data_IF_579071670987
#
_entry.id   IF_579071670987
#
_cell.length_a   1.000
_cell.length_b   1.000
_cell.length_c   1.000
_cell.angle_alpha   90.00
_cell.angle_beta   90.00
_cell.angle_gamma   90.00
#
_symmetry.space_group_name_H-M   'P 1'
#
loop_
_entity.id
_entity.type
_entity.pdbx_description
1 polymer ?
#
# COMPACT_ATOMS: atom_id res chain seq x y z
N UNK A 1 -29.67 -12.51 -17.41
CA UNK A 1 -27.79 -13.02 -17.14
C UNK A 1 -28.35 -14.06 -16.13
N UNK A 2 -27.69 -14.96 -16.16
CA UNK A 2 -27.21 -16.58 -15.21
C UNK A 2 -26.57 -15.70 -13.85
N UNK A 3 -26.91 -16.61 -13.01
CA UNK A 3 -25.99 -16.11 -11.49
C UNK A 3 -24.63 -16.34 -11.51
N UNK A 4 -23.79 -17.72 -12.61
CA UNK A 4 -22.66 -18.27 -12.70
C UNK A 4 -22.28 -17.27 -13.81
N UNK A 5 -22.57 -16.77 -15.08
CA UNK A 5 -22.00 -16.15 -15.66
C UNK A 5 -21.44 -14.77 -14.92
N UNK A 6 -22.84 -14.33 -14.27
CA UNK A 6 -22.32 -12.91 -13.54
C UNK A 6 -21.03 -13.24 -12.47
N UNK A 7 -21.22 -14.25 -11.98
CA UNK A 7 -19.95 -14.09 -11.08
C UNK A 7 -18.70 -14.11 -12.12
N UNK A 8 -18.66 -15.38 -12.90
CA UNK A 8 -17.69 -15.12 -13.63
C UNK A 8 -17.21 -13.52 -14.26
N UNK A 9 -18.41 -13.00 -14.75
CA UNK A 9 -17.73 -11.17 -15.20
C UNK A 9 -17.75 -10.75 -14.16
N UNK A 10 -18.12 -10.54 -12.70
CA UNK A 10 -17.50 -9.83 -11.57
C UNK A 10 -16.02 -10.29 -11.24
N UNK A 11 -15.92 -11.77 -11.29
CA UNK A 11 -14.18 -12.04 -11.04
C UNK A 11 -13.58 -11.55 -11.39
N UNK A 12 -13.54 -11.60 -13.00
CA UNK A 12 -11.92 -10.87 -14.25
C UNK A 12 -12.79 -9.63 -13.92
N UNK A 13 -13.90 -8.80 -13.39
CA UNK A 13 -13.54 -7.51 -13.49
C UNK A 13 -13.16 -6.57 -12.00
N UNK A 14 -13.21 -8.01 -11.04
CA UNK A 14 -11.98 -7.98 -9.86
C UNK A 14 -10.99 -7.98 -10.32
N UNK A 15 -10.42 -9.27 -11.04
CA UNK A 15 -8.67 -9.02 -11.19
C UNK A 15 -8.63 -7.87 -12.08
N UNK A 16 -9.49 -7.37 -13.32
CA UNK A 16 -8.54 -6.56 -13.46
C UNK A 16 -8.68 -5.25 -12.89
N UNK A 17 -9.72 -4.92 -12.26
CA UNK A 17 -9.79 -3.76 -11.54
C UNK A 17 -8.78 -4.10 -10.24
N UNK A 18 -8.27 -5.21 -9.47
CA UNK A 18 -7.26 -5.25 -8.76
C UNK A 18 -6.27 -4.83 -9.08
N UNK A 19 -5.40 -5.28 -10.27
CA UNK A 19 -4.24 -5.24 -11.19
C UNK A 19 -4.32 -3.41 -11.70
N UNK A 20 -4.99 -3.00 -12.22
CA UNK A 20 -5.54 -1.86 -12.58
C UNK A 20 -4.55 -0.22 -11.00
N UNK A 21 -5.58 -1.22 -10.04
CA UNK A 21 -5.25 -0.66 -8.53
C UNK A 21 -3.36 -0.02 -8.25
N UNK A 22 -3.41 -1.67 -8.33
CA UNK A 22 -2.01 -2.13 -8.08
C UNK A 22 -0.70 -1.04 -8.75
N UNK A 23 -1.06 -1.05 -10.16
CA UNK A 23 -0.39 -0.40 -11.11
C UNK A 23 -0.08 0.92 -10.85
N UNK A 24 -1.28 1.58 -10.54
CA UNK A 24 -1.66 3.10 -10.12
C UNK A 24 -0.80 3.27 -9.18
N UNK A 25 -0.93 2.52 -8.06
CA UNK A 25 -0.33 2.23 -6.69
C UNK A 25 0.93 2.23 -7.16
N UNK A 26 2.15 1.59 -7.56
CA UNK A 26 3.10 1.24 -8.14
C UNK A 26 3.97 2.05 -8.50
N UNK A 27 3.21 3.31 -9.05
CA UNK A 27 3.56 4.06 -9.97
C UNK A 27 3.90 5.41 -9.21
N UNK A 28 2.47 5.70 -8.45
CA UNK A 28 2.57 6.94 -7.82
C UNK A 28 2.45 6.88 -6.40
N UNK A 29 2.43 5.63 -5.84
CA UNK A 29 2.79 5.96 -4.42
C UNK A 29 3.40 5.27 -3.83
N UNK A 30 4.16 3.89 -3.99
CA UNK A 30 4.76 3.11 -3.91
C UNK A 30 6.62 4.09 -3.77
N UNK A 31 6.84 3.89 -5.05
CA UNK A 31 8.04 4.74 -4.67
C UNK A 31 8.29 5.60 -4.59
N UNK A 32 7.29 6.74 -4.42
CA UNK A 32 7.56 7.91 -3.41
C UNK A 32 7.25 7.65 -1.44
N UNK A 33 6.40 6.74 -1.14
CA UNK A 33 6.60 6.26 -0.01
C UNK A 33 8.00 5.71 0.13
N UNK A 34 8.33 4.67 -0.39
CA UNK A 34 9.94 4.60 -0.33
C UNK A 34 11.21 5.61 -0.42
N UNK A 35 10.92 6.74 -1.25
CA UNK A 35 11.98 7.54 -1.04
C UNK A 35 11.43 8.50 0.41
N UNK A 36 10.40 8.80 0.84
CA UNK A 36 10.05 9.14 1.99
C UNK A 36 10.43 8.84 3.18
N UNK A 37 10.39 7.27 3.03
CA UNK A 37 10.39 6.65 4.18
C UNK A 37 11.94 6.60 4.21
N UNK A 38 13.05 6.41 3.55
CA UNK A 38 14.47 6.41 3.25
C UNK A 38 14.92 7.61 4.48
N UNK A 39 13.92 8.79 3.47
CA UNK A 39 14.44 10.29 3.95
C UNK A 39 13.95 10.48 5.92
N UNK A 40 12.99 9.91 5.91
CA UNK A 40 12.55 9.93 7.45
C UNK A 40 13.39 9.04 8.26
N UNK A 41 13.60 8.03 8.01
CA UNK A 41 14.81 7.10 8.50
C UNK A 41 16.66 7.96 8.85
N UNK A 42 16.82 8.49 7.61
CA UNK A 42 18.05 9.16 7.70
C UNK A 42 17.96 10.74 8.88
N UNK A 43 16.60 11.12 8.50
CA UNK A 43 16.22 12.37 9.76
C UNK A 43 16.14 11.79 11.77
N UNK A 44 15.41 10.37 11.36
CA UNK A 44 15.43 9.73 13.29
C UNK A 44 16.68 9.34 13.63
N UNK A 45 18.11 8.83 12.74
CA UNK A 45 19.13 8.57 12.44
C UNK A 45 19.63 9.94 13.31
N UNK A 46 19.53 11.26 12.43
CA UNK A 46 19.97 12.70 12.89
C UNK A 46 19.92 13.12 14.25
N UNK A 47 18.53 12.82 14.35
CA UNK A 47 17.26 13.23 15.84
C UNK A 47 18.76 12.56 16.96
N UNK A 48 18.30 11.34 16.37
CA UNK A 48 18.88 10.31 17.58
C UNK A 48 20.74 11.13 17.83
N UNK A 49 21.29 11.00 17.06
CA UNK A 49 22.49 12.11 17.40
C UNK A 49 22.78 13.03 17.77
N UNK A 50 21.50 13.83 18.18
CA UNK A 50 21.68 14.62 19.17
C UNK A 50 20.79 14.58 20.19
N UNK A 51 20.69 13.38 20.57
CA UNK A 51 19.95 13.36 21.69
C UNK A 51 18.49 13.76 21.73
N UNK A 52 17.85 14.10 20.66
CA UNK A 52 16.26 14.47 20.72
C UNK A 52 15.10 13.17 20.46
N UNK A 53 15.14 12.76 21.35
CA UNK A 53 14.08 11.48 21.46
C UNK A 53 12.27 11.71 21.11
N UNK A 54 12.38 12.85 21.56
CA UNK A 54 11.49 13.27 21.30
C UNK A 54 10.80 13.44 19.60
N UNK A 55 11.64 14.08 19.36
CA UNK A 55 11.90 14.19 17.48
C UNK A 55 12.19 12.92 16.93
N UNK A 56 12.95 11.74 17.67
CA UNK A 56 12.81 10.58 17.25
C UNK A 56 11.20 9.27 17.14
N UNK A 57 10.81 10.13 18.15
CA UNK A 57 9.21 9.42 18.06
C UNK A 57 8.49 10.16 17.41
N UNK A 58 8.23 11.18 16.96
CA UNK A 58 7.52 11.94 15.69
C UNK A 58 7.76 11.49 14.72
N UNK A 59 9.36 11.39 14.32
CA UNK A 59 9.81 10.88 12.87
C UNK A 59 9.27 9.36 12.84
N UNK A 60 9.52 8.53 13.50
CA UNK A 60 9.05 7.29 13.94
C UNK A 60 7.56 6.82 13.29
N UNK A 61 6.41 8.19 14.01
CA UNK A 61 5.73 7.75 14.05
C UNK A 61 4.92 8.45 12.57
N UNK A 62 4.95 9.24 12.04
CA UNK A 62 5.63 9.57 10.37
C UNK A 62 6.02 8.13 9.67
N UNK A 63 7.01 7.56 9.72
CA UNK A 63 7.51 6.57 9.03
C UNK A 63 6.15 5.26 8.82
N UNK A 64 5.93 5.16 10.49
CA UNK A 64 4.80 4.42 10.59
C UNK A 64 3.41 4.25 9.77
N UNK A 65 2.95 5.89 9.48
CA UNK A 65 2.22 6.41 8.92
C UNK A 65 2.17 6.26 7.18
N UNK A 66 3.62 6.32 6.48
CA UNK A 66 3.82 5.62 5.51
C UNK A 66 3.70 4.38 5.42
N UNK A 67 4.01 3.41 5.90
CA UNK A 67 3.93 2.21 5.54
C UNK A 67 2.90 1.43 6.01
N UNK A 68 1.85 2.11 6.70
CA UNK A 68 0.45 1.80 6.78
C UNK A 68 -0.14 2.40 5.30
N UNK A 69 0.27 3.29 5.13
CA UNK A 69 -0.65 3.93 4.01
C UNK A 69 -0.26 2.64 2.55
N UNK A 70 1.22 2.35 2.97
CA UNK A 70 1.73 1.30 1.70
C UNK A 70 0.85 0.04 1.86
N UNK A 71 0.98 -0.94 3.03
CA UNK A 71 0.20 -1.71 3.25
C UNK A 71 -1.02 -1.55 3.50
N UNK A 72 -1.92 -0.84 3.06
CA UNK A 72 -3.62 -0.81 2.73
C UNK A 72 -3.64 -0.80 1.15
N UNK A 73 -3.01 0.03 0.60
CA UNK A 73 -2.97 -0.55 -0.78
C UNK A 73 -2.68 -1.67 -1.16
N UNK A 74 -1.37 -2.01 -0.92
CA UNK A 74 -0.97 -3.89 -1.37
C UNK A 74 -2.31 -4.35 -0.73
N UNK A 75 -2.89 -4.48 0.46
CA UNK A 75 -3.51 -5.64 0.84
C UNK A 75 -5.49 -4.88 -0.39
N UNK A 76 -5.78 -4.02 -0.67
CA UNK A 76 -6.68 -3.80 -1.58
C UNK A 76 -6.79 -4.56 -3.00
N UNK A 77 -5.44 -3.85 -3.35
CA UNK A 77 -4.93 -4.73 -4.61
C UNK A 77 -5.40 -5.82 -4.61
N UNK A 78 -4.11 -6.94 -3.93
CA UNK A 78 -4.53 -8.46 -3.20
C UNK A 78 -6.00 -9.16 -3.30
N UNK A 79 -6.63 -8.65 -2.07
CA UNK A 79 -7.84 -8.97 -2.12
C UNK A 79 -8.87 -8.59 -2.59
N UNK A 80 -8.77 -7.69 -3.69
CA UNK A 80 -9.61 -7.55 -5.24
C UNK A 80 -9.60 -8.66 -5.93
N UNK A 81 -7.91 -8.99 -6.33
CA UNK A 81 -8.01 -10.31 -7.11
C UNK A 81 -7.67 -11.54 -6.26
N UNK A 82 -7.80 -12.00 -5.28
CA UNK A 82 -8.16 -13.10 -4.12
C UNK A 82 -9.58 -12.94 -4.57
N UNK A 83 -10.28 -12.44 -4.28
CA UNK A 83 -11.76 -12.14 -4.49
C UNK A 83 -12.79 -12.79 -5.94
N UNK A 84 -11.49 -11.94 -7.13
CA UNK A 84 -11.58 -12.71 -8.06
C UNK A 84 -11.77 -13.78 -8.57
N UNK A 85 -10.49 -14.41 -8.13
CA UNK A 85 -10.10 -15.79 -8.56
C UNK A 85 -11.64 -16.54 -7.54
N UNK A 86 -11.81 -16.44 -6.24
CA UNK A 86 -12.83 -16.93 -5.75
C UNK A 86 -14.03 -17.07 -6.17
N UNK A 87 -13.83 -16.37 -7.54
CA UNK A 87 -15.58 -15.99 -7.95
C UNK A 87 -15.50 -16.66 -9.51
N UNK A 88 -14.57 -17.38 -9.54
CA UNK A 88 -14.55 -18.06 -11.05
C UNK A 88 -14.76 -19.14 -10.59
#
# INVERSE_FOLDING_TARGET
>A
MSARRLLVFGGIALIAGGMLFGDIFAVFVLHQNGGQTGQALLAACEAASRGNSMAVTEIFQRIGGLLEDHGTKVDAHVHMSDAGYLAL
#
